data_IF_297575597577
#
_entry.id   IF_297575597577
#
_cell.length_a   1.000
_cell.length_b   1.000
_cell.length_c   1.000
_cell.angle_alpha   90.00
_cell.angle_beta   90.00
_cell.angle_gamma   90.00
#
_symmetry.space_group_name_H-M   'P 1'
#
loop_
_entity.id
_entity.type
_entity.pdbx_description
1 polymer ?
#
# COMPACT_ATOMS: atom_id res chain seq x y z
N UNK A 1 1.18 -18.19 23.50
CA UNK A 1 0.71 -18.83 22.61
C UNK A 1 0.97 -17.81 20.73
N UNK A 2 0.92 -16.53 21.16
CA UNK A 2 1.79 -15.87 19.94
C UNK A 2 2.74 -15.65 19.05
N UNK A 3 3.62 -16.47 19.29
CA UNK A 3 4.94 -16.96 18.87
C UNK A 3 4.80 -17.46 17.09
N UNK A 4 4.31 -18.24 17.55
CA UNK A 4 4.14 -19.64 16.46
C UNK A 4 3.20 -19.24 15.23
N UNK A 5 2.30 -18.65 15.33
CA UNK A 5 1.29 -18.36 14.49
C UNK A 5 2.35 -17.04 14.00
N UNK A 6 2.90 -16.43 14.22
CA UNK A 6 3.50 -15.04 12.85
C UNK A 6 4.69 -15.96 12.95
N UNK A 7 5.30 -16.96 13.32
CA UNK A 7 6.51 -18.11 12.41
C UNK A 7 5.58 -18.52 10.78
N UNK A 8 4.62 -18.69 10.68
CA UNK A 8 3.54 -19.52 9.69
C UNK A 8 3.53 -18.39 8.96
N UNK A 9 2.56 -17.24 9.37
CA UNK A 9 2.69 -16.03 8.45
C UNK A 9 3.61 -15.38 7.58
N UNK A 10 5.07 -15.30 7.84
CA UNK A 10 5.64 -14.80 7.72
C UNK A 10 7.03 -16.05 6.26
N UNK A 11 6.25 -16.93 6.58
CA UNK A 11 7.15 -18.27 5.16
C UNK A 11 5.99 -18.35 3.95
N UNK A 12 6.69 -18.70 3.22
CA UNK A 12 5.47 -19.04 1.69
C UNK A 12 5.61 -20.39 2.26
N UNK A 13 4.52 -21.31 1.08
CA UNK A 13 4.23 -22.56 1.12
C UNK A 13 5.27 -23.27 0.97
N UNK A 14 7.12 -22.93 0.22
CA UNK A 14 7.81 -23.56 -0.33
C UNK A 14 9.03 -23.21 0.72
N UNK A 15 8.93 -22.33 2.12
CA UNK A 15 9.30 -22.26 3.48
C UNK A 15 10.27 -21.16 2.52
N UNK A 16 10.05 -20.56 1.63
CA UNK A 16 11.03 -19.07 1.54
C UNK A 16 10.23 -18.15 2.62
N UNK A 17 10.70 -17.01 2.26
CA UNK A 17 10.14 -15.43 3.14
C UNK A 17 8.58 -15.22 2.35
N UNK A 18 7.41 -14.77 3.24
CA UNK A 18 6.15 -14.34 2.73
C UNK A 18 6.00 -12.90 1.97
N UNK A 19 5.15 -13.08 0.96
CA UNK A 19 5.22 -11.49 0.77
C UNK A 19 5.16 -10.75 1.79
N UNK A 20 4.25 -10.97 3.05
CA UNK A 20 3.87 -10.52 4.07
C UNK A 20 5.24 -9.80 4.81
N UNK A 21 6.24 -10.69 4.89
CA UNK A 21 7.42 -10.51 5.42
C UNK A 21 8.56 -9.40 4.41
N UNK A 22 7.88 -9.46 3.20
CA UNK A 22 8.94 -8.63 2.59
C UNK A 22 8.13 -7.07 2.79
N UNK A 23 6.96 -6.89 2.70
CA UNK A 23 5.41 -5.59 2.89
C UNK A 23 6.35 -5.68 4.01
N UNK A 24 6.22 -5.96 5.41
CA UNK A 24 6.74 -5.59 6.91
C UNK A 24 8.34 -4.96 7.13
N UNK A 25 9.38 -5.40 6.08
CA UNK A 25 10.48 -5.04 5.53
C UNK A 25 10.22 -3.94 5.14
N UNK A 26 9.80 -4.07 3.97
CA UNK A 26 9.44 -2.40 3.60
C UNK A 26 8.95 -1.04 4.34
N UNK A 27 8.33 -1.68 4.78
CA UNK A 27 7.74 -0.91 5.83
C UNK A 27 8.46 -0.25 6.93
N UNK A 28 9.36 -1.40 7.38
CA UNK A 28 10.55 -0.50 8.23
C UNK A 28 11.55 0.14 7.68
N UNK A 29 11.70 -0.18 6.44
CA UNK A 29 12.82 0.73 5.52
C UNK A 29 12.58 2.24 5.07
N UNK A 30 10.95 2.25 5.10
CA UNK A 30 10.38 3.65 4.86
C UNK A 30 9.74 4.59 6.05
N UNK A 31 10.09 3.62 7.17
CA UNK A 31 10.01 4.55 8.58
C UNK A 31 11.15 5.11 8.65
N UNK A 32 12.76 4.30 8.35
CA UNK A 32 13.96 4.73 8.38
C UNK A 32 13.90 5.60 6.99
N UNK A 33 13.28 6.30 6.10
CA UNK A 33 13.82 7.10 4.70
C UNK A 33 14.59 6.43 4.00
N UNK A 34 14.76 4.91 4.26
CA UNK A 34 16.26 4.08 3.34
C UNK A 34 14.82 3.58 1.92
N UNK A 35 14.38 4.28 0.95
CA UNK A 35 13.85 4.58 0.13
C UNK A 35 14.53 3.31 -1.27
N UNK A 36 15.71 2.92 -1.51
CA UNK A 36 16.03 1.96 -2.21
C UNK A 36 15.71 0.87 -1.34
N UNK A 37 16.09 0.37 -0.61
CA UNK A 37 15.78 -0.64 0.40
C UNK A 37 14.08 -1.32 0.49
N UNK A 38 13.64 -0.01 0.78
CA UNK A 38 11.89 -0.51 0.82
C UNK A 38 11.85 -0.28 -1.02
N UNK A 39 12.39 0.21 -1.68
CA UNK A 39 12.19 -0.69 -3.18
C UNK A 39 12.46 -2.21 -3.22
N UNK A 40 13.40 -2.60 -3.05
CA UNK A 40 13.96 -3.79 -3.66
C UNK A 40 12.97 -4.63 -2.81
N UNK A 41 12.85 -4.20 -1.37
CA UNK A 41 11.69 -5.04 -0.39
C UNK A 41 10.32 -5.26 -1.34
N UNK A 42 10.08 -3.90 -1.94
CA UNK A 42 8.68 -4.02 -2.57
C UNK A 42 8.67 -4.68 -3.59
N UNK A 43 10.00 -4.62 -4.63
CA UNK A 43 10.16 -5.87 -5.79
C UNK A 43 9.95 -6.91 -5.23
N UNK A 44 10.71 -7.59 -4.18
CA UNK A 44 10.21 -9.02 -3.78
C UNK A 44 9.17 -9.13 -3.20
N UNK A 45 8.26 -8.07 -2.75
CA UNK A 45 6.89 -8.56 -1.93
C UNK A 45 5.98 -8.65 -3.39
N UNK A 46 6.70 -8.01 -4.53
CA UNK A 46 5.77 -8.27 -5.78
C UNK A 46 5.69 -9.00 -6.77
N UNK A 47 7.03 -9.75 -6.56
CA UNK A 47 7.14 -11.02 -7.32
C UNK A 47 6.68 -12.25 -6.42
N UNK A 48 6.44 -12.22 -5.04
CA UNK A 48 5.57 -13.50 -4.14
C UNK A 48 4.22 -13.36 -4.48
N UNK A 49 3.53 -12.24 -4.87
CA UNK A 49 2.40 -12.13 -4.58
C UNK A 49 1.97 -10.37 -5.38
N UNK A 50 1.98 -10.06 -6.54
CA UNK A 50 1.57 -8.84 -7.40
C UNK A 50 -0.20 -8.68 -7.66
N UNK A 51 -1.15 -9.33 -6.74
CA UNK A 51 -2.29 -9.24 -6.64
C UNK A 51 -2.28 -8.44 -5.29
N UNK A 52 -1.48 -8.75 -4.42
CA UNK A 52 -1.81 -8.43 -2.89
C UNK A 52 -1.94 -6.51 -3.17
N UNK A 53 -3.29 -5.88 -2.43
CA UNK A 53 -3.30 -4.93 -2.62
C UNK A 53 -2.03 -3.69 -1.75
N UNK A 54 -1.81 -4.49 -0.75
CA UNK A 54 -0.69 -3.93 0.20
C UNK A 54 0.34 -3.59 -0.82
N UNK A 55 1.17 -4.18 -1.60
CA UNK A 55 2.16 -4.06 -2.28
C UNK A 55 2.20 -2.46 -2.89
N UNK A 56 0.63 -2.93 -4.03
CA UNK A 56 0.45 -1.28 -4.18
C UNK A 56 0.26 -0.47 -3.78
N UNK A 57 -0.20 -0.25 -2.48
CA UNK A 57 -0.35 0.57 -1.18
C UNK A 57 1.21 1.30 -0.64
N UNK A 58 1.82 0.23 -0.11
CA UNK A 58 3.12 0.60 -0.21
C UNK A 58 3.87 0.84 -1.00
N UNK A 59 4.14 0.70 -2.59
CA UNK A 59 4.50 1.16 -3.66
C UNK A 59 4.17 2.67 -3.74
N UNK A 60 2.54 3.04 -3.66
CA UNK A 60 1.95 4.11 -3.50
C UNK A 60 2.79 5.29 -2.95
N UNK A 61 3.02 4.85 -0.96
CA UNK A 61 4.07 5.57 -0.33
C UNK A 61 4.88 5.57 -0.37
N UNK A 62 5.78 4.88 -1.03
CA UNK A 62 6.91 5.19 -1.35
C UNK A 62 7.29 6.53 -2.35
N UNK A 63 6.41 6.36 -3.39
CA UNK A 63 6.59 7.34 -3.98
C UNK A 63 6.15 8.37 -3.91
N UNK A 64 4.83 8.62 -3.20
CA UNK A 64 4.76 9.60 -2.30
C UNK A 64 5.79 10.77 -1.40
N UNK A 65 6.27 9.83 -0.87
CA UNK A 65 7.29 10.38 0.00
C UNK A 65 8.61 10.70 -0.58
N UNK A 66 8.90 10.13 -1.91
CA UNK A 66 9.76 11.02 -2.71
C UNK A 66 9.27 11.83 -3.48
N UNK A 67 8.64 12.22 -3.40
CA UNK A 67 7.73 13.81 -4.15
C UNK A 67 7.25 13.39 -5.39
N UNK A 68 7.11 12.00 -5.83
CA UNK A 68 6.58 11.35 -7.18
C UNK A 68 4.93 11.07 -6.95
N UNK A 69 3.99 12.10 -6.93
CA UNK A 69 2.61 12.41 -6.56
C UNK A 69 1.50 11.32 -7.42
N UNK A 70 1.99 11.74 -8.85
CA UNK A 70 1.39 11.24 -9.89
C UNK A 70 1.69 9.94 -9.95
N UNK A 71 2.90 8.95 -9.74
CA UNK A 71 2.89 7.87 -9.73
C UNK A 71 2.43 7.24 -8.69
N UNK A 72 2.59 8.03 -7.09
CA UNK A 72 1.91 7.49 -6.37
C UNK A 72 0.47 6.99 -6.55
N UNK A 73 -0.41 8.43 -6.85
CA UNK A 73 -2.02 7.94 -7.19
C UNK A 73 -2.00 6.71 -7.76
N UNK A 74 -0.90 6.77 -8.81
CA UNK A 74 -1.66 5.34 -9.90
C UNK A 74 -1.71 4.18 -8.73
N UNK A 75 -0.82 4.01 -8.15
CA UNK A 75 -0.14 3.23 -7.63
C UNK A 75 -1.53 2.81 -6.56
N UNK A 76 -1.84 3.54 -5.53
CA UNK A 76 -2.80 3.60 -4.64
C UNK A 76 -4.37 3.26 -5.58
N UNK A 77 -4.74 4.23 -6.60
CA UNK A 77 -5.80 3.37 -7.22
C UNK A 77 -5.91 2.35 -7.74
N UNK A 78 -4.54 1.82 -7.98
CA UNK A 78 -4.68 0.59 -8.48
C UNK A 78 -4.74 -0.54 -7.16
N UNK A 79 -3.93 -0.42 -6.55
CA UNK A 79 -4.25 -1.03 -4.74
C UNK A 79 -6.09 -1.10 -4.54
N UNK A 80 -6.65 0.13 -4.37
CA UNK A 80 -8.18 0.15 -4.18
C UNK A 80 -8.79 -0.75 -5.30
N UNK A 81 -8.49 -0.89 -6.78
CA UNK A 81 -8.93 -1.68 -7.74
C UNK A 81 -8.79 -2.90 -6.72
N UNK A 82 -7.75 -3.67 -6.83
CA UNK A 82 -8.11 -4.88 -5.96
C UNK A 82 -8.96 -5.03 -4.92
N UNK A 83 -9.19 -4.11 -4.09
CA UNK A 83 -9.75 -4.59 -2.68
C UNK A 83 -11.07 -4.29 -2.73
N UNK A 84 -12.05 -5.77 -2.31
CA UNK A 84 -13.80 -6.02 -2.30
C UNK A 84 -13.86 -5.36 -1.37
N UNK A 85 -13.37 -5.26 -0.21
CA UNK A 85 -13.77 -4.15 0.84
C UNK A 85 -12.76 -3.29 1.18
N UNK A 86 -13.10 -1.86 1.16
CA UNK A 86 -12.58 -0.46 1.66
C UNK A 86 -12.09 0.09 2.83
N UNK A 87 -12.76 -0.78 3.90
CA UNK A 87 -12.71 -0.42 5.07
C UNK A 87 -11.27 -0.57 5.83
N UNK A 88 -10.30 -1.82 5.54
CA UNK A 88 -8.57 -1.89 5.37
C UNK A 88 -8.01 -0.89 4.73
N UNK A 89 -8.60 0.19 3.67
CA UNK A 89 -7.66 0.91 3.00
C UNK A 89 -7.61 2.48 3.23
N UNK A 90 -8.19 2.71 4.92
CA UNK A 90 -7.93 4.33 5.32
C UNK A 90 -7.16 5.08 4.85
N UNK A 91 -5.84 4.85 5.17
CA UNK A 91 -4.42 5.11 4.88
C UNK A 91 -4.07 5.36 3.53
N UNK A 92 -4.31 4.48 2.56
CA UNK A 92 -4.47 5.00 0.92
C UNK A 92 -5.52 6.17 0.42
N UNK A 93 -6.52 6.45 1.61
CA UNK A 93 -7.66 7.50 0.89
C UNK A 93 -7.60 8.76 1.34
N UNK A 94 -7.03 8.55 2.73
CA UNK A 94 -6.42 10.08 3.33
C UNK A 94 -5.00 10.67 2.53
N UNK A 95 -3.82 9.41 2.02
CA UNK A 95 -2.98 9.95 1.11
C UNK A 95 -2.99 10.46 -0.07
N UNK A 96 -4.39 9.53 -1.06
CA UNK A 96 -4.95 10.16 -2.39
C UNK A 96 -5.56 11.81 -2.11
N UNK A 97 -6.73 11.61 -0.95
CA UNK A 97 -7.29 13.01 -1.17
C UNK A 97 -5.93 13.96 -0.81
N UNK A 98 -5.11 13.51 0.30
CA UNK A 98 -3.95 15.05 0.27
C UNK A 98 -3.18 15.14 -0.88
N UNK A 99 -3.05 14.61 -1.72
CA UNK A 99 -2.73 14.48 -3.68
C UNK A 99 -3.79 15.23 -4.02
N UNK A 100 -5.02 14.73 -4.44
CA UNK A 100 -5.71 15.91 -4.96
C UNK A 100 -5.85 17.15 -4.54
N UNK A 101 -5.66 17.06 -2.94
CA UNK A 101 -6.42 18.95 -2.44
C UNK A 101 -4.85 19.48 -2.70
N UNK A 102 -3.47 19.03 -3.14
CA UNK A 102 -2.22 19.81 -3.38
C UNK A 102 -2.24 19.95 -4.82
N UNK A 103 -2.86 19.34 -5.88
CA UNK A 103 -3.00 19.00 -6.93
C UNK A 103 -4.17 20.02 -7.56
N UNK A 104 -4.97 20.52 -6.60
CA UNK A 104 -6.19 21.45 -7.14
C UNK A 104 -7.25 20.70 -8.22
N UNK A 105 -7.01 19.77 -7.95
CA UNK A 105 -7.94 18.57 -9.15
C UNK A 105 -9.09 18.02 -8.42
N UNK A 106 -10.01 17.77 -8.95
CA UNK A 106 -11.67 17.53 -8.22
C UNK A 106 -11.65 15.77 -8.27
N UNK A 107 -11.66 15.45 -7.39
CA UNK A 107 -12.10 13.65 -7.70
C UNK A 107 -13.13 13.54 -8.52
N UNK A 108 -12.92 12.88 -9.55
CA UNK A 108 -13.63 13.27 -11.00
C UNK A 108 -14.57 11.79 -10.69
N UNK A 109 -14.05 10.76 -10.32
CA UNK A 109 -14.02 9.20 -9.98
C UNK A 109 -15.05 9.15 -9.02
N UNK A 110 -16.14 8.94 -9.31
CA UNK A 110 -17.97 8.94 -8.58
C UNK A 110 -17.53 7.56 -7.58
N UNK A 111 -16.89 6.79 -8.00
CA UNK A 111 -16.70 5.66 -7.01
C UNK A 111 -15.48 6.22 -5.76
N UNK A 112 -14.40 6.70 -6.25
CA UNK A 112 -13.62 7.10 -5.24
C UNK A 112 -14.04 8.00 -4.65
N UNK A 113 -14.77 9.12 -4.69
CA UNK A 113 -15.48 9.72 -3.93
C UNK A 113 -16.66 9.26 -3.29
N UNK A 114 -17.31 8.27 -3.40
CA UNK A 114 -17.87 7.59 -2.34
C UNK A 114 -17.35 6.78 -1.11
N UNK A 115 -16.30 6.30 -1.68
CA UNK A 115 -15.29 5.44 -0.91
C UNK A 115 -14.45 6.14 0.10
N UNK A 116 -14.09 7.67 -0.31
CA UNK A 116 -13.87 8.51 0.83
C UNK A 116 -14.60 8.76 1.35
N UNK A 117 -16.04 9.29 1.02
CA UNK A 117 -16.80 9.84 2.25
C UNK A 117 -17.04 8.99 3.27
N UNK A 118 -17.07 7.36 2.91
CA UNK A 118 -17.96 6.58 3.72
C UNK A 118 -17.00 6.63 4.57
N UNK A 119 -15.40 6.19 4.47
CA UNK A 119 -14.05 5.75 4.84
C UNK A 119 -13.82 6.76 6.37
N UNK A 120 -14.35 8.66 6.00
CA UNK A 120 -14.44 9.33 6.90
C UNK A 120 -15.68 9.45 8.10
N UNK A 121 -16.74 8.91 7.36
CA UNK A 121 -18.21 8.50 8.66
C UNK A 121 -17.83 7.51 9.72
N UNK A 122 -16.86 6.19 9.35
CA UNK A 122 -16.62 5.44 10.08
C UNK A 122 -15.58 6.11 11.40
#
# INVERSE_FOLDING_TARGET
FVPRALSHDLLSPDGGPSCQYHLMCAQGHLLRKEFDAANESLQEASQVDHQNPDVWALTGHLRYLSGRKGEARQSYEHALSLVADASEMHSVYLRLGSIYLQEGEVITDHLLYVRMSNVCTQ
#
